data_IF_505534645500
#
_entry.id   IF_505534645500
#
_cell.length_a   1.000
_cell.length_b   1.000
_cell.length_c   1.000
_cell.angle_alpha   90.00
_cell.angle_beta   90.00
_cell.angle_gamma   90.00
#
_symmetry.space_group_name_H-M   'P 1'
#
loop_
_entity.id
_entity.type
_entity.pdbx_description
1 polymer ?
#
# COMPACT_ATOMS: atom_id res chain seq x y z
N UNK A 1 -20.40 10.23 -21.38
CA UNK A 1 -19.24 11.05 -21.06
C UNK A 1 -19.62 11.18 -19.42
N UNK A 2 -20.53 12.03 -18.68
CA UNK A 2 -20.39 12.49 -17.55
C UNK A 2 -20.24 11.60 -16.29
N UNK A 3 -20.70 10.27 -17.07
CA UNK A 3 -20.73 8.64 -15.86
C UNK A 3 -18.94 8.21 -16.07
N UNK A 4 -19.01 8.12 -16.96
CA UNK A 4 -17.46 7.79 -17.43
C UNK A 4 -16.16 8.72 -16.04
N UNK A 5 -16.75 10.18 -16.23
CA UNK A 5 -15.72 11.20 -15.39
C UNK A 5 -15.77 10.70 -14.00
N UNK A 6 -17.28 10.70 -13.72
CA UNK A 6 -17.79 9.91 -12.03
C UNK A 6 -17.16 8.98 -11.54
N UNK A 7 -16.97 7.79 -12.50
CA UNK A 7 -16.43 6.59 -11.88
C UNK A 7 -14.95 6.31 -12.03
N UNK A 8 -14.07 7.40 -12.64
CA UNK A 8 -13.09 7.73 -12.51
C UNK A 8 -12.54 8.48 -11.04
N UNK A 9 -13.11 9.34 -11.13
CA UNK A 9 -12.71 10.38 -9.52
C UNK A 9 -13.13 9.33 -8.91
N UNK A 10 -14.40 8.39 -8.48
CA UNK A 10 -14.23 7.31 -7.39
C UNK A 10 -13.51 6.77 -7.32
N UNK A 11 -12.56 6.19 -8.32
CA UNK A 11 -11.22 5.54 -8.02
C UNK A 11 -10.06 6.23 -8.01
N UNK A 12 -10.28 7.24 -8.21
CA UNK A 12 -8.99 8.34 -7.89
C UNK A 12 -9.02 8.31 -6.50
N UNK A 13 -9.93 8.37 -5.69
CA UNK A 13 -10.56 8.99 -3.95
C UNK A 13 -10.24 7.98 -3.29
N UNK A 14 -10.61 6.07 -4.09
CA UNK A 14 -9.73 5.36 -3.43
C UNK A 14 -8.91 5.27 -3.02
N UNK A 15 -7.89 5.35 -4.35
CA UNK A 15 -6.36 5.31 -4.65
C UNK A 15 -5.70 6.38 -3.95
N UNK A 16 -6.43 7.39 -3.25
CA UNK A 16 -5.56 8.46 -2.62
C UNK A 16 -5.58 8.48 -0.82
N UNK A 17 -6.82 7.37 -0.59
CA UNK A 17 -7.67 7.04 1.07
C UNK A 17 -6.54 5.91 1.23
N UNK A 18 -6.59 5.03 0.34
CA UNK A 18 -5.68 3.93 0.61
C UNK A 18 -3.96 4.04 0.35
N UNK A 19 -3.72 5.17 0.06
CA UNK A 19 -2.09 5.61 0.56
C UNK A 19 -2.00 6.74 1.44
N UNK A 20 -3.03 7.11 1.82
CA UNK A 20 -3.20 8.38 3.12
C UNK A 20 -2.93 7.09 4.66
N UNK A 21 -4.17 6.22 4.00
CA UNK A 21 -4.47 5.09 4.86
C UNK A 21 -3.54 4.12 5.48
N UNK A 22 -3.07 4.12 4.35
CA UNK A 22 -1.22 2.83 4.29
C UNK A 22 -0.36 3.82 5.25
N UNK A 23 0.28 5.11 4.86
CA UNK A 23 1.43 5.40 5.30
C UNK A 23 0.46 5.84 6.81
N UNK A 24 -0.64 6.22 7.55
CA UNK A 24 -0.97 6.62 8.68
C UNK A 24 -1.06 4.82 9.40
N UNK A 25 -1.41 3.89 8.91
CA UNK A 25 -0.85 2.73 9.27
C UNK A 25 0.35 1.96 9.48
N UNK A 26 1.16 2.72 8.66
CA UNK A 26 2.48 1.92 8.49
C UNK A 26 2.93 2.59 10.10
N UNK A 27 3.09 4.36 10.09
CA UNK A 27 3.73 4.86 10.99
C UNK A 27 3.14 4.48 12.61
N UNK A 28 1.39 4.00 12.43
CA UNK A 28 1.32 4.12 13.97
C UNK A 28 2.16 2.55 14.62
N UNK A 29 1.94 1.43 13.32
CA UNK A 29 2.32 0.27 14.05
C UNK A 29 3.60 0.58 13.59
N UNK A 30 4.45 1.05 13.58
CA UNK A 30 6.11 1.40 12.79
C UNK A 30 6.24 1.68 14.57
N UNK A 31 6.02 2.72 15.10
CA UNK A 31 6.23 3.29 15.90
C UNK A 31 5.64 2.34 17.38
N UNK A 32 5.18 1.84 17.51
CA UNK A 32 4.10 0.51 18.04
C UNK A 32 5.15 -0.26 18.40
N UNK A 33 5.84 -0.80 16.93
CA UNK A 33 6.99 -2.19 16.96
C UNK A 33 8.32 -1.70 17.29
N UNK A 34 8.27 -0.34 17.14
CA UNK A 34 10.08 0.19 17.57
C UNK A 34 9.85 0.20 19.04
N UNK A 35 9.31 0.91 19.75
CA UNK A 35 9.12 0.66 21.16
C UNK A 35 9.57 -1.08 21.58
N UNK A 36 8.86 -1.97 21.15
CA UNK A 36 8.87 -3.25 21.96
C UNK A 36 10.12 -4.10 21.01
N UNK A 37 10.88 -3.50 20.17
CA UNK A 37 11.70 -4.66 19.63
C UNK A 37 13.36 -3.67 19.87
N UNK A 38 13.60 -2.58 20.33
CA UNK A 38 14.42 -2.20 20.93
C UNK A 38 15.68 -2.63 21.53
N UNK A 39 15.10 -3.14 22.87
CA UNK A 39 16.11 -3.99 23.54
C UNK A 39 16.07 -5.16 23.37
N UNK A 40 15.59 -5.94 22.08
CA UNK A 40 15.52 -7.88 21.75
C UNK A 40 16.95 -7.44 20.71
N UNK A 41 17.33 -8.37 20.71
CA UNK A 41 18.54 -9.43 20.06
C UNK A 41 17.78 -10.48 19.53
N UNK A 42 18.71 -11.05 18.40
CA UNK A 42 18.50 -12.79 17.65
C UNK A 42 17.17 -13.13 17.36
N UNK A 43 16.84 -14.14 18.31
CA UNK A 43 15.31 -15.03 17.69
C UNK A 43 14.05 -14.16 18.07
N UNK A 44 14.19 -13.80 19.13
CA UNK A 44 13.45 -12.34 19.87
C UNK A 44 12.90 -11.34 19.02
N UNK A 45 13.71 -10.68 18.34
CA UNK A 45 13.81 -9.60 17.72
C UNK A 45 13.32 -10.31 16.41
N UNK A 46 13.59 -11.04 15.72
CA UNK A 46 13.03 -11.91 14.72
C UNK A 46 11.61 -12.16 14.90
N UNK A 47 11.43 -12.67 16.05
CA UNK A 47 9.70 -12.85 15.73
C UNK A 47 9.09 -12.08 16.61
N UNK A 48 9.51 -10.76 17.09
CA UNK A 48 8.87 -9.73 16.74
C UNK A 48 8.39 -8.51 15.49
N UNK A 49 9.60 -8.69 14.58
CA UNK A 49 9.57 -7.91 13.61
C UNK A 49 8.82 -8.93 12.48
N UNK A 50 8.54 -10.65 12.72
CA UNK A 50 7.45 -11.12 11.94
C UNK A 50 6.40 -10.76 12.36
N UNK A 51 6.02 -11.19 13.41
CA UNK A 51 4.34 -10.26 14.09
C UNK A 51 4.32 -9.03 13.78
N UNK A 52 5.24 -8.06 13.72
CA UNK A 52 4.82 -6.59 12.94
C UNK A 52 4.83 -6.89 11.48
N UNK A 53 5.03 -7.57 10.88
CA UNK A 53 4.92 -7.78 9.20
C UNK A 53 3.51 -8.28 9.27
N UNK A 54 3.17 -9.51 9.87
CA UNK A 54 2.04 -9.82 9.73
C UNK A 54 0.73 -8.84 10.21
N UNK A 55 0.59 -8.09 11.28
CA UNK A 55 -0.14 -6.81 11.70
C UNK A 55 -0.22 -5.93 10.47
N UNK A 56 0.94 -5.59 9.76
CA UNK A 56 1.04 -4.88 8.74
C UNK A 56 0.29 -4.63 7.50
N UNK A 57 0.75 -6.25 7.33
CA UNK A 57 -0.26 -6.83 5.86
C UNK A 57 -1.62 -7.01 5.91
N UNK A 58 -1.66 -7.41 6.92
CA UNK A 58 -3.39 -8.02 7.39
C UNK A 58 -4.08 -6.60 7.67
N UNK A 59 -2.99 -5.33 8.09
CA UNK A 59 -3.87 -4.00 8.09
C UNK A 59 -3.93 -3.35 6.99
N UNK A 60 -3.16 -3.45 5.82
CA UNK A 60 -3.05 -3.12 4.57
C UNK A 60 -4.27 -3.71 4.10
N UNK A 61 -4.72 -4.95 4.16
CA UNK A 61 -5.81 -5.36 3.54
C UNK A 61 -6.83 -4.86 3.89
N UNK A 62 -7.11 -4.99 5.14
CA UNK A 62 -8.08 -4.33 5.95
C UNK A 62 -8.71 -3.17 5.23
N UNK A 63 -7.62 -2.13 5.16
CA UNK A 63 -7.87 -0.80 4.93
C UNK A 63 -8.33 -0.43 3.74
N UNK A 64 -7.33 -1.01 2.78
CA UNK A 64 -8.65 -1.27 1.31
C UNK A 64 -9.41 -2.23 0.91
N UNK A 65 -9.81 -2.84 1.74
CA UNK A 65 -10.86 -3.43 1.72
C UNK A 65 -11.94 -2.01 2.20
N UNK A 66 -11.65 -1.40 3.05
CA UNK A 66 -12.81 -0.56 3.91
C UNK A 66 -13.13 0.33 2.96
N UNK A 67 -11.64 0.93 2.59
CA UNK A 67 -11.64 2.03 1.56
C UNK A 67 -12.78 2.03 0.26
N UNK A 68 -12.73 0.81 -0.42
CA UNK A 68 -13.32 0.34 -1.59
C UNK A 68 -14.75 0.40 -1.06
N UNK A 69 -15.31 -0.02 0.10
CA UNK A 69 -16.66 -0.23 0.71
C UNK A 69 -17.30 1.43 0.90
N UNK A 70 -16.07 2.05 1.28
CA UNK A 70 -16.84 3.46 2.30
C UNK A 70 -16.99 4.14 0.84
N UNK A 71 -16.09 4.61 -0.13
CA UNK A 71 -16.25 4.90 -1.08
C UNK A 71 -17.77 4.45 -1.87
N UNK A 72 -17.72 2.42 -2.19
CA UNK A 72 -18.84 2.87 -3.13
C UNK A 72 -20.58 3.00 -1.88
N UNK A 73 -20.29 2.79 -0.48
CA UNK A 73 -21.23 3.05 -0.09
C UNK A 73 -21.67 4.88 0.02
N UNK A 74 -21.09 5.38 -0.15
CA UNK A 74 -21.15 7.05 -0.01
C UNK A 74 -21.65 7.11 -1.32
N UNK A 75 -21.36 6.44 -2.35
CA UNK A 75 -21.80 6.67 -4.06
C UNK A 75 -23.58 6.41 -4.05
N UNK A 76 -23.54 5.37 -3.48
CA UNK A 76 -24.82 4.59 -3.02
C UNK A 76 -25.95 5.75 -2.56
N UNK A 77 -25.49 6.06 -1.71
CA UNK A 77 -26.11 7.01 -0.56
C UNK A 77 -26.27 8.65 -1.81
N UNK A 78 -25.42 8.75 -2.41
CA UNK A 78 -25.69 10.16 -3.28
C UNK A 78 -26.58 9.90 -4.42
N UNK A 79 -26.88 8.41 -5.02
CA UNK A 79 -28.03 8.42 -5.60
C UNK A 79 -26.89 8.17 -6.88
N UNK A 80 -25.79 7.87 -7.08
CA UNK A 80 -25.39 6.79 -7.98
C UNK A 80 -25.41 5.35 -8.21
N UNK A 81 -25.29 5.14 -9.27
CA UNK A 81 -25.66 3.27 -9.58
C UNK A 81 -24.20 2.24 -9.10
N UNK A 82 -23.74 2.85 -8.53
CA UNK A 82 -21.93 1.98 -7.84
C UNK A 82 -21.28 1.80 -8.88
N UNK A 83 -20.19 1.44 -8.93
CA UNK A 83 -19.53 0.73 -9.92
C UNK A 83 -19.56 -0.16 -10.91
N UNK A 84 -20.11 0.41 -12.15
CA UNK A 84 -20.28 -0.62 -13.36
C UNK A 84 -19.47 -1.35 -13.37
N UNK A 85 -19.95 -2.86 -13.78
CA UNK A 85 -19.45 -4.11 -13.30
C UNK A 85 -18.56 -4.50 -14.65
N UNK A 86 -18.76 -3.64 -15.56
CA UNK A 86 -17.74 -4.11 -17.23
C UNK A 86 -16.32 -3.31 -17.03
N UNK A 87 -15.80 -3.90 -16.32
CA UNK A 87 -14.00 -3.60 -15.84
C UNK A 87 -13.62 -3.25 -17.45
N UNK A 88 -12.99 -1.91 -17.87
CA UNK A 88 -12.67 -1.43 -18.88
C UNK A 88 -11.49 -2.22 -19.26
N UNK A 89 -11.07 -1.85 -20.78
CA UNK A 89 -9.98 -2.44 -20.73
C UNK A 89 -9.02 -1.46 -19.77
N UNK A 90 -9.42 -0.31 -20.28
CA UNK A 90 -7.88 0.85 -19.35
C UNK A 90 -7.75 0.50 -17.89
N UNK A 91 -8.82 -0.22 -17.11
CA UNK A 91 -8.75 -0.43 -15.44
C UNK A 91 -7.58 -1.38 -15.76
N UNK A 92 -7.95 -2.11 -16.44
CA UNK A 92 -7.23 -3.58 -16.21
C UNK A 92 -5.43 -2.62 -16.73
N UNK A 93 -5.28 -2.03 -17.47
CA UNK A 93 -3.99 -1.40 -18.37
C UNK A 93 -3.31 -1.10 -17.10
N UNK A 94 -4.26 -0.04 -16.04
CA UNK A 94 -4.08 0.65 -15.36
C UNK A 94 -3.77 -0.12 -13.51
N UNK A 95 -4.29 -1.31 -13.65
CA UNK A 95 -3.75 -2.26 -12.80
C UNK A 95 -2.54 -2.66 -12.61
N UNK A 96 -2.16 -3.50 -14.39
CA UNK A 96 -1.15 -3.96 -14.87
C UNK A 96 0.28 -2.57 -14.59
N UNK A 97 0.10 -1.53 -14.89
CA UNK A 97 1.01 -0.57 -14.77
C UNK A 97 0.91 -0.72 -12.84
N UNK A 98 0.09 -0.48 -12.30
CA UNK A 98 0.60 -0.38 -10.98
C UNK A 98 1.71 -1.49 -9.88
N UNK A 99 0.63 -3.21 -10.89
CA UNK A 99 1.61 -4.39 -9.98
C UNK A 99 3.07 -4.39 -10.48
N UNK A 100 3.18 -3.95 -11.52
CA UNK A 100 4.62 -3.27 -12.44
C UNK A 100 5.36 -2.66 -11.27
N UNK A 101 4.81 -1.39 -10.90
CA UNK A 101 5.72 -0.34 -10.13
C UNK A 101 5.86 -0.66 -8.71
N UNK A 102 4.55 -1.47 -8.19
CA UNK A 102 4.99 -2.34 -7.34
C UNK A 102 5.91 -3.41 -6.72
N UNK A 103 6.13 -4.51 -7.98
CA UNK A 103 7.37 -5.03 -8.14
C UNK A 103 8.24 -4.62 -8.74
N UNK A 104 8.75 -3.69 -9.26
CA UNK A 104 9.79 -2.93 -9.08
C UNK A 104 10.35 -2.18 -7.91
N UNK A 105 9.71 -1.56 -7.26
CA UNK A 105 9.84 -0.67 -6.05
C UNK A 105 10.35 -1.42 -5.09
N UNK A 106 9.34 -2.85 -4.86
CA UNK A 106 9.60 -4.06 -3.70
C UNK A 106 11.34 -4.38 -4.55
N UNK A 107 11.63 -4.70 -5.31
CA UNK A 107 12.80 -5.28 -5.69
C UNK A 107 13.89 -4.37 -5.34
N UNK A 108 13.77 -3.36 -5.57
CA UNK A 108 14.96 -2.08 -5.46
C UNK A 108 14.47 -1.59 -3.97
N UNK A 109 14.14 -1.71 -3.83
CA UNK A 109 14.44 -0.98 -2.04
C UNK A 109 14.58 -2.79 -1.38
N UNK A 110 13.90 -4.12 -1.80
CA UNK A 110 14.78 -5.32 -0.96
C UNK A 110 16.04 -5.20 -0.98
N UNK A 111 16.51 -4.92 -2.38
CA UNK A 111 18.26 -4.85 -2.67
C UNK A 111 18.81 -3.94 -1.74
N UNK A 112 18.11 -3.06 -1.57
CA UNK A 112 19.01 -1.48 -1.04
C UNK A 112 18.82 -2.36 0.50
N UNK A 113 17.57 -3.33 1.08
CA UNK A 113 17.57 -3.58 2.68
C UNK A 113 18.71 -4.25 2.75
N UNK A 114 18.78 -5.78 1.69
CA UNK A 114 20.16 -6.60 1.67
C UNK A 114 21.32 -5.88 1.44
N UNK A 115 21.28 -4.68 0.43
CA UNK A 115 23.17 -4.02 1.05
C UNK A 115 23.04 -3.95 2.59
N UNK A 116 22.68 -3.46 3.01
CA UNK A 116 22.42 -2.48 4.82
C UNK A 116 22.77 -3.57 5.15
N UNK A 117 22.29 -4.92 5.38
CA UNK A 117 22.44 -5.78 5.80
C UNK A 117 23.83 -6.24 5.55
N UNK A 118 24.44 -6.36 4.70
CA UNK A 118 25.97 -7.09 3.84
C UNK A 118 26.44 -6.30 4.27
N UNK A 119 26.54 -5.18 4.08
CA UNK A 119 27.82 -3.68 5.34
C UNK A 119 27.21 -3.49 6.60
N UNK A 120 27.10 -4.79 6.95
CA UNK A 120 27.14 -5.12 8.88
C UNK A 120 26.34 -4.25 9.55
N UNK A 121 25.50 -3.18 8.71
CA UNK A 121 24.11 -2.25 10.06
C UNK A 121 23.60 -3.30 10.62
N UNK A 122 23.40 -4.74 10.97
CA UNK A 122 23.21 -5.49 11.74
C UNK A 122 21.15 -5.96 11.30
N UNK A 123 20.85 -6.56 12.00
CA UNK A 123 19.39 -7.14 11.61
C UNK A 123 18.42 -5.82 11.75
N UNK A 124 18.70 -5.13 12.72
CA UNK A 124 17.40 -4.22 13.01
C UNK A 124 17.41 -3.20 11.95
N UNK A 125 18.71 -2.93 11.14
CA UNK A 125 18.76 -1.80 10.12
C UNK A 125 18.23 -2.53 8.78
N UNK A 126 18.22 -3.60 8.88
CA UNK A 126 17.25 -4.91 7.51
C UNK A 126 16.13 -4.90 7.92
N UNK A 127 15.65 -4.99 9.24
CA UNK A 127 14.22 -5.08 8.98
C UNK A 127 13.64 -3.96 9.39
N UNK A 128 13.85 -2.74 9.23
CA UNK A 128 13.52 -1.35 9.24
C UNK A 128 13.39 -1.26 7.75
N UNK A 129 14.49 -1.17 6.92
CA UNK A 129 14.84 -1.20 5.38
C UNK A 129 13.36 -2.09 4.70
N UNK A 130 13.14 -3.37 4.85
CA UNK A 130 12.25 -4.18 4.59
C UNK A 130 10.89 -3.87 4.83
N UNK A 131 10.86 -3.13 6.03
CA UNK A 131 9.38 -2.23 6.74
C UNK A 131 9.26 -0.89 5.75
N UNK A 132 10.08 -0.59 5.24
CA UNK A 132 9.77 0.77 4.58
C UNK A 132 9.69 0.43 2.58
N UNK A 133 10.05 -1.03 2.72
CA UNK A 133 10.03 -1.47 1.28
C UNK A 133 8.58 -1.88 0.56
N UNK A 134 8.07 -2.47 2.08
CA UNK A 134 6.33 -2.41 1.72
C UNK A 134 5.38 -1.35 2.43
N UNK A 135 6.05 0.14 2.62
CA UNK A 135 5.27 1.01 2.21
C UNK A 135 5.82 1.34 1.19
N UNK A 136 7.23 1.45 0.65
CA UNK A 136 7.59 2.37 -0.78
C UNK A 136 6.96 1.63 -2.14
N UNK A 137 6.28 0.63 -1.80
CA UNK A 137 5.76 -0.60 -3.11
C UNK A 137 3.97 -0.33 -2.97
N UNK A 138 3.87 -0.11 -2.06
CA UNK A 138 2.46 0.35 -1.82
C UNK A 138 2.28 1.44 -2.27
N UNK A 139 2.60 2.93 -1.83
CA UNK A 139 2.50 3.96 -2.35
C UNK A 139 3.02 3.78 -4.07
N UNK A 140 3.85 3.06 -4.03
CA UNK A 140 4.05 3.37 -5.90
C UNK A 140 2.77 2.92 -6.37
N UNK A 141 2.29 1.85 -5.98
CA UNK A 141 0.76 1.33 -6.36
C UNK A 141 -0.17 2.24 -6.47
N UNK A 142 -0.28 2.74 -5.62
CA UNK A 142 -1.84 3.91 -5.10
C UNK A 142 -1.19 4.76 -5.80
N UNK A 143 -0.42 5.83 -6.36
CA UNK A 143 0.51 6.67 -6.99
C UNK A 143 0.09 6.76 -8.63
N UNK A 144 0.47 4.95 -8.72
CA UNK A 144 0.23 4.37 -10.35
C UNK A 144 -1.05 4.68 -9.98
N UNK A 145 -2.41 4.32 -9.29
CA UNK A 145 -3.44 4.25 -9.75
C UNK A 145 -3.72 5.77 -9.99
N UNK A 146 -3.57 6.45 -8.98
CA UNK A 146 -4.13 8.38 -9.30
C UNK A 146 -3.60 8.68 -10.41
N UNK A 147 -2.50 8.39 -10.75
CA UNK A 147 -2.15 9.09 -12.25
C UNK A 147 -2.53 8.54 -13.29
N UNK A 148 -2.97 7.10 -13.45
CA UNK A 148 -3.52 6.24 -14.03
C UNK A 148 -4.98 7.04 -14.58
N UNK A 149 -6.06 7.05 -13.37
CA UNK A 149 -6.92 7.78 -13.23
C UNK A 149 -7.18 8.82 -13.85
N UNK A 150 -6.38 10.02 -13.07
CA UNK A 150 -6.39 11.29 -13.61
C UNK A 150 -5.52 11.84 -15.08
N UNK A 151 -5.04 11.07 -15.73
CA UNK A 151 -4.21 11.36 -17.02
C UNK A 151 -5.24 10.59 -17.61
N UNK A 152 -5.88 9.63 -18.05
CA UNK A 152 -6.83 9.07 -19.04
C UNK A 152 -5.71 7.97 -19.85
N UNK A 153 -4.33 7.44 -19.23
CA UNK A 153 -3.81 6.24 -19.77
C UNK A 153 -4.54 4.91 -19.54
#
# INVERSE_FOLDING_TARGET
MKHKEENMHNRTKIALLSAASSLIWFILTFIWNHYRVIHLEGEAMAKTWGIYFLVLIAGFLVLYALGAILVMTGEKRSGGQGFEETTDERDRHIEGYAMKAFGLVSFLSFLISAVLLALGLGPYAFFCALAFTVLLSSLAMWITYIIGYERGL
#
